data_IF_502363616848
#
_entry.id   IF_502363616848
#
_cell.length_a   1.000
_cell.length_b   1.000
_cell.length_c   1.000
_cell.angle_alpha   90.00
_cell.angle_beta   90.00
_cell.angle_gamma   90.00
#
_symmetry.space_group_name_H-M   'P 1'
#
loop_
_entity.id
_entity.type
_entity.pdbx_description
1 polymer ?
#
# COMPACT_ATOMS: atom_id res chain seq x y z
N UNK A 1 -36.23 -33.89 20.11
CA UNK A 1 -36.36 -32.09 20.09
C UNK A 1 -35.27 -31.35 19.71
N UNK A 2 -34.93 -31.41 18.74
CA UNK A 2 -33.90 -30.16 17.61
C UNK A 2 -34.02 -29.27 18.23
N UNK A 3 -32.77 -28.57 18.90
CA UNK A 3 -32.76 -26.81 19.22
C UNK A 3 -32.32 -26.25 17.77
N UNK A 4 -33.10 -25.56 17.53
CA UNK A 4 -32.78 -24.56 16.19
C UNK A 4 -32.53 -23.26 16.78
N UNK A 5 -31.15 -22.91 17.14
CA UNK A 5 -30.72 -21.51 17.16
C UNK A 5 -29.84 -21.25 15.88
N UNK A 6 -30.40 -20.36 15.22
CA UNK A 6 -29.87 -19.52 14.11
C UNK A 6 -30.47 -17.93 14.18
N UNK A 7 -29.38 -17.28 13.60
CA UNK A 7 -28.43 -16.75 13.74
C UNK A 7 -28.02 -14.86 14.07
N UNK A 8 -28.25 -15.01 15.43
CA UNK A 8 -27.94 -13.29 15.46
C UNK A 8 -26.26 -12.54 15.16
N UNK A 9 -25.67 -13.20 14.65
CA UNK A 9 -24.12 -12.58 14.30
C UNK A 9 -24.29 -12.24 13.04
N UNK A 10 -25.37 -12.43 11.78
CA UNK A 10 -24.93 -12.22 10.49
C UNK A 10 -26.33 -10.38 10.34
N UNK A 11 -26.88 -9.98 11.46
CA UNK A 11 -27.58 -8.61 11.38
C UNK A 11 -26.32 -7.77 11.40
N UNK A 12 -26.08 -7.88 12.22
CA UNK A 12 -24.70 -6.30 12.52
C UNK A 12 -24.36 -6.68 11.49
N UNK A 13 -23.41 -7.35 10.33
CA UNK A 13 -22.83 -6.75 9.30
C UNK A 13 -23.24 -6.20 8.31
N UNK A 14 -24.91 -6.60 8.24
CA UNK A 14 -25.74 -6.24 7.17
C UNK A 14 -26.57 -4.93 7.50
N UNK A 15 -26.21 -4.52 8.48
CA UNK A 15 -27.00 -2.59 8.91
C UNK A 15 -25.44 -1.78 8.58
N UNK A 16 -24.52 -2.89 8.83
CA UNK A 16 -23.42 -1.10 8.50
C UNK A 16 -23.35 -1.34 6.99
N UNK A 17 -23.54 -2.16 6.27
CA UNK A 17 -23.86 -2.45 4.61
C UNK A 17 -24.66 -1.13 4.38
N UNK A 18 -25.41 -1.64 4.52
CA UNK A 18 -26.86 -0.58 4.39
C UNK A 18 -26.62 0.62 4.56
N UNK A 19 -26.29 1.21 5.36
CA UNK A 19 -26.38 2.70 5.64
C UNK A 19 -25.91 3.44 4.71
N UNK A 20 -24.78 2.71 3.91
CA UNK A 20 -23.87 3.02 2.93
C UNK A 20 -24.63 3.60 1.69
N UNK A 21 -25.40 2.65 1.55
CA UNK A 21 -26.33 2.78 0.09
C UNK A 21 -27.30 3.21 -0.01
N UNK A 22 -27.73 4.01 0.84
CA UNK A 22 -29.66 4.74 0.53
C UNK A 22 -29.69 6.46 0.69
N UNK A 23 -28.77 6.69 0.39
CA UNK A 23 -28.90 8.57 0.51
C UNK A 23 -27.86 9.27 -0.02
N UNK A 24 -28.15 10.68 -0.22
CA UNK A 24 -27.78 11.91 -1.45
C UNK A 24 -25.88 12.18 -1.42
N UNK A 25 -25.28 12.51 -2.29
CA UNK A 25 -24.24 12.59 -2.54
C UNK A 25 -23.40 13.90 -1.85
N UNK A 26 -23.66 13.95 -0.73
CA UNK A 26 -22.44 15.34 -0.46
C UNK A 26 -21.84 15.19 1.50
N UNK A 27 -22.50 13.75 2.06
CA UNK A 27 -22.06 13.67 3.45
C UNK A 27 -21.06 12.71 3.58
N UNK A 28 -19.85 13.15 4.95
CA UNK A 28 -18.94 12.33 5.20
C UNK A 28 -19.76 11.26 6.07
N UNK A 29 -19.48 10.00 6.03
CA UNK A 29 -20.31 8.69 6.12
C UNK A 29 -19.26 8.35 7.50
N UNK A 30 -19.17 8.36 8.54
CA UNK A 30 -18.48 7.48 9.24
C UNK A 30 -19.42 6.37 9.93
N UNK A 31 -19.00 5.15 10.12
CA UNK A 31 -19.60 3.83 10.77
C UNK A 31 -18.41 3.72 11.69
N UNK A 32 -18.33 3.59 13.37
CA UNK A 32 -17.65 3.03 14.11
C UNK A 32 -18.45 2.05 15.69
N UNK A 33 -17.96 1.04 15.47
CA UNK A 33 -17.94 0.45 16.42
C UNK A 33 -16.79 -0.46 17.40
N UNK A 34 -17.11 -0.02 18.91
CA UNK A 34 -15.56 -0.94 19.75
C UNK A 34 -16.59 -2.09 20.20
N UNK A 35 -16.01 -3.07 21.36
CA UNK A 35 -16.30 -3.94 21.97
C UNK A 35 -14.88 -4.74 23.03
N UNK A 36 -15.88 -5.36 23.40
CA UNK A 36 -14.37 -5.95 24.28
C UNK A 36 -13.42 -6.92 23.58
N UNK A 37 -13.90 -6.95 22.57
CA UNK A 37 -12.86 -8.16 21.51
C UNK A 37 -12.11 -6.81 20.35
N UNK A 38 -12.36 -5.72 20.11
CA UNK A 38 -11.75 -4.92 19.51
C UNK A 38 -12.56 -3.60 19.14
N UNK A 39 -12.07 -3.08 17.84
CA UNK A 39 -12.60 -2.11 17.32
C UNK A 39 -12.59 -2.21 15.71
N UNK A 40 -14.01 -1.46 15.01
CA UNK A 40 -14.09 -1.93 13.72
C UNK A 40 -14.37 0.17 13.62
N UNK A 41 -14.51 0.08 12.11
CA UNK A 41 -14.65 1.25 11.30
C UNK A 41 -14.70 1.80 10.15
N UNK A 42 -15.66 2.07 9.76
CA UNK A 42 -15.32 2.88 8.55
C UNK A 42 -15.34 4.30 7.75
N UNK A 43 -14.92 4.89 7.20
CA UNK A 43 -15.75 6.08 6.50
C UNK A 43 -15.58 5.97 5.26
N UNK A 44 -16.30 7.29 4.44
CA UNK A 44 -16.39 7.63 3.19
C UNK A 44 -16.69 9.05 3.01
N UNK A 45 -16.29 10.02 2.13
CA UNK A 45 -16.31 10.67 2.32
C UNK A 45 -15.65 11.66 1.02
N UNK A 46 -17.05 12.16 0.21
CA UNK A 46 -17.25 12.59 -1.15
C UNK A 46 -17.08 14.55 -0.97
N UNK A 47 -15.80 15.36 -1.52
CA UNK A 47 -15.83 16.74 -1.95
C UNK A 47 -15.95 16.74 -3.21
N UNK A 48 -15.74 18.02 -3.28
CA UNK A 48 -15.75 18.80 -4.96
C UNK A 48 -14.73 17.87 -6.21
N UNK A 49 -13.95 17.82 -5.44
CA UNK A 49 -12.48 17.56 -6.26
C UNK A 49 -12.23 16.27 -6.38
N UNK A 50 -12.93 15.01 -5.19
CA UNK A 50 -12.61 13.77 -4.97
C UNK A 50 -13.33 13.31 -4.36
N UNK A 51 -13.06 12.03 -3.99
CA UNK A 51 -13.41 10.93 -2.72
C UNK A 51 -12.59 10.19 -1.80
N UNK A 52 -12.99 9.71 -0.70
CA UNK A 52 -11.88 9.25 0.23
C UNK A 52 -12.56 7.93 0.44
N UNK A 53 -12.37 6.89 1.03
CA UNK A 53 -13.20 6.07 1.47
C UNK A 53 -11.98 4.96 2.47
N UNK A 54 -12.38 4.39 3.27
CA UNK A 54 -11.41 3.25 4.27
C UNK A 54 -12.26 2.45 5.30
N UNK A 55 -11.72 1.57 5.31
CA UNK A 55 -12.25 0.58 6.54
C UNK A 55 -10.97 -0.23 7.77
N UNK A 56 -11.41 -0.13 8.44
CA UNK A 56 -10.36 -0.90 9.60
C UNK A 56 -11.01 -1.61 11.07
N UNK A 57 -10.15 -2.79 11.10
CA UNK A 57 -11.07 -3.52 12.30
C UNK A 57 -9.87 -3.96 13.30
N UNK A 58 -9.44 -3.88 14.02
CA UNK A 58 -8.52 -4.52 15.36
C UNK A 58 -9.40 -5.08 16.53
N UNK A 59 -8.82 -5.94 16.99
CA UNK A 59 -8.69 -7.38 18.03
C UNK A 59 -7.29 -7.15 18.82
N UNK A 60 -7.37 -7.76 19.28
CA UNK A 60 -6.39 -8.04 20.58
C UNK A 60 -4.91 -8.68 20.13
N UNK A 61 -5.01 -9.55 19.19
CA UNK A 61 -4.25 -10.52 18.49
C UNK A 61 -3.93 -10.41 17.02
N UNK A 62 -4.87 -9.24 15.97
CA UNK A 62 -4.57 -8.87 15.05
C UNK A 62 -5.36 -7.72 14.08
N UNK A 63 -5.61 -7.30 13.39
CA UNK A 63 -6.46 -6.35 12.51
C UNK A 63 -5.84 -5.97 11.21
N UNK A 64 -6.89 -5.02 10.46
CA UNK A 64 -6.90 -4.72 8.89
C UNK A 64 -7.62 -3.14 8.76
N UNK A 65 -6.34 -3.00 7.61
CA UNK A 65 -7.01 -1.19 7.41
C UNK A 65 -7.04 -1.72 5.90
N UNK A 66 -8.04 -0.54 5.68
CA UNK A 66 -7.61 -0.23 4.01
C UNK A 66 -8.53 0.62 4.16
N UNK A 67 -7.88 1.77 2.72
CA UNK A 67 -8.21 3.30 2.60
C UNK A 67 -7.80 3.13 0.84
N UNK A 68 -9.14 4.00 0.08
CA UNK A 68 -8.79 4.09 -0.87
C UNK A 68 -9.04 5.99 -1.29
N UNK A 69 -8.19 6.76 -1.88
CA UNK A 69 -8.62 8.09 -2.46
C UNK A 69 -8.60 8.26 -3.51
N UNK A 70 -9.78 9.08 -4.17
CA UNK A 70 -9.53 9.60 -6.00
C UNK A 70 -10.06 11.00 -5.82
N UNK A 71 -8.92 11.67 -6.62
CA UNK A 71 -8.78 13.15 -6.69
C UNK A 71 -8.89 13.60 -8.37
N UNK A 72 -9.80 14.54 -8.72
CA UNK A 72 -10.33 14.91 -9.67
C UNK A 72 -10.25 16.22 -9.96
N UNK A 73 -8.72 16.98 -9.90
CA UNK A 73 -8.94 18.52 -9.50
C UNK A 73 -9.30 19.27 -10.94
N UNK A 74 -8.90 20.44 -10.79
CA UNK A 74 -8.84 21.24 -11.97
C UNK A 74 -7.89 21.17 -12.41
N UNK A 75 -8.26 21.80 -14.55
CA UNK A 75 -7.22 21.66 -15.64
C UNK A 75 -7.18 19.76 -16.01
N UNK A 76 -8.15 18.97 -15.43
CA UNK A 76 -7.69 17.66 -16.03
C UNK A 76 -6.69 16.81 -15.69
N UNK A 77 -6.24 17.41 -14.11
CA UNK A 77 -5.07 16.56 -12.83
C UNK A 77 -6.27 15.63 -12.35
N UNK A 78 -5.55 14.54 -11.99
CA UNK A 78 -6.24 13.20 -11.46
C UNK A 78 -5.51 12.35 -10.73
N UNK A 79 -5.49 11.90 -9.64
CA UNK A 79 -5.22 11.07 -8.91
C UNK A 79 -5.44 9.91 -8.13
N UNK A 80 -5.05 8.94 -7.95
CA UNK A 80 -5.81 7.78 -7.05
C UNK A 80 -4.50 7.46 -5.97
N UNK A 81 -5.15 6.79 -4.58
CA UNK A 81 -4.35 6.28 -3.84
C UNK A 81 -5.01 4.88 -3.00
N UNK A 82 -4.18 3.96 -3.20
CA UNK A 82 -4.80 2.88 -2.58
C UNK A 82 -3.94 2.68 -1.45
N UNK A 83 -4.05 1.97 0.05
CA UNK A 83 -3.47 1.56 0.77
C UNK A 83 -4.13 0.53 1.58
N UNK A 84 -3.50 -0.45 2.51
CA UNK A 84 -3.97 -1.45 3.13
C UNK A 84 -3.19 -1.95 3.61
N UNK A 85 -3.36 -2.97 4.49
CA UNK A 85 -2.43 -4.28 5.44
C UNK A 85 -3.72 -4.56 6.64
N UNK A 86 -2.67 -5.77 7.11
CA UNK A 86 -3.11 -6.63 7.81
C UNK A 86 -1.99 -7.16 9.07
N UNK A 87 -2.14 -7.45 10.34
CA UNK A 87 -1.19 -7.77 11.16
C UNK A 87 -1.63 -8.79 12.29
N UNK A 88 -1.28 -10.09 12.34
CA UNK A 88 -1.40 -10.32 13.46
C UNK A 88 -0.25 -10.76 14.68
N UNK A 89 -0.36 -10.34 15.62
CA UNK A 89 0.48 -10.92 17.08
C UNK A 89 0.92 -12.17 16.88
N UNK A 90 2.36 -11.90 16.70
CA UNK A 90 3.76 -13.48 17.26
C UNK A 90 3.76 -14.25 15.83
N UNK A 91 2.53 -13.59 14.28
CA UNK A 91 2.30 -14.25 13.04
C UNK A 91 3.75 -13.31 12.14
N UNK A 92 3.15 -11.49 12.22
CA UNK A 92 3.74 -11.17 11.48
C UNK A 92 2.51 -10.07 10.40
N UNK A 93 2.70 -9.66 9.69
CA UNK A 93 2.25 -8.46 9.37
C UNK A 93 2.24 -8.03 7.78
N UNK A 94 1.51 -7.42 7.03
CA UNK A 94 1.72 -6.44 5.24
C UNK A 94 1.09 -5.32 5.35
N UNK A 95 2.25 -4.78 4.38
CA UNK A 95 1.24 -3.41 4.49
C UNK A 95 1.63 -3.25 2.61
N UNK A 96 0.91 -2.70 1.96
CA UNK A 96 0.49 -2.32 0.75
C UNK A 96 0.19 -0.74 0.65
N UNK A 97 0.81 -0.09 -0.42
CA UNK A 97 0.40 1.62 -1.32
C UNK A 97 0.68 0.85 -2.49
N UNK A 98 -0.37 2.11 -3.01
CA UNK A 98 0.38 2.22 -4.31
C UNK A 98 -0.83 3.73 -4.53
N UNK A 99 0.29 4.69 -5.38
CA UNK A 99 -0.39 5.70 -5.96
C UNK A 99 -0.39 5.99 -7.16
N UNK A 100 -1.42 6.83 -7.89
CA UNK A 100 -1.29 7.14 -9.51
C UNK A 100 -1.13 8.43 -9.85
N UNK A 101 -1.30 9.56 -10.43
CA UNK A 101 -1.67 10.86 -10.76
C UNK A 101 -1.15 10.73 -12.11
N UNK A 102 -1.94 11.99 -12.73
CA UNK A 102 -1.65 12.25 -14.26
C UNK A 102 -1.90 13.46 -13.69
N UNK A 103 -0.92 14.47 -14.41
CA UNK A 103 -0.90 16.00 -14.34
C UNK A 103 -2.13 16.97 -15.69
N UNK A 104 -2.08 18.02 -15.48
CA UNK A 104 -3.18 18.91 -16.47
C UNK A 104 -2.04 18.41 -17.94
N UNK A 105 -0.82 18.78 -18.22
CA UNK A 105 -0.03 18.51 -19.16
C UNK A 105 0.30 17.09 -19.58
N UNK A 106 -0.32 16.34 -19.37
CA UNK A 106 -0.29 14.47 -20.10
C UNK A 106 1.39 14.05 -19.16
N UNK A 107 1.74 14.88 -18.22
CA UNK A 107 2.67 13.77 -17.29
C UNK A 107 2.03 13.19 -16.05
N UNK A 108 2.59 11.80 -16.38
CA UNK A 108 2.49 10.58 -14.82
C UNK A 108 3.01 10.38 -13.98
N UNK A 109 2.69 10.05 -12.97
CA UNK A 109 3.43 9.26 -11.58
C UNK A 109 2.76 7.81 -11.16
N UNK A 110 3.64 7.18 -11.23
CA UNK A 110 2.83 5.99 -10.46
C UNK A 110 4.10 5.32 -9.21
N UNK A 111 3.50 5.26 -8.28
CA UNK A 111 4.40 4.50 -7.16
C UNK A 111 3.63 3.63 -6.28
N UNK A 112 4.53 2.43 -6.03
CA UNK A 112 3.98 1.23 -5.04
C UNK A 112 5.06 0.84 -4.16
N UNK A 113 4.22 0.55 -3.21
CA UNK A 113 5.13 0.09 -1.89
C UNK A 113 4.59 -1.52 -1.02
N UNK A 114 5.22 -2.24 -1.03
CA UNK A 114 4.66 -3.29 -0.10
C UNK A 114 5.65 -3.83 0.77
N UNK A 115 5.48 -4.26 1.72
CA UNK A 115 6.36 -5.01 2.98
C UNK A 115 5.56 -5.85 3.77
N UNK A 116 6.01 -7.00 3.74
CA UNK A 116 5.74 -8.31 4.51
C UNK A 116 6.75 -8.32 5.80
N UNK A 117 6.31 -8.91 6.85
CA UNK A 117 7.38 -9.18 7.62
C UNK A 117 6.90 -10.21 8.58
N UNK A 118 7.16 -11.38 9.12
CA UNK A 118 7.08 -12.39 9.73
C UNK A 118 8.18 -12.67 10.95
N UNK A 119 7.06 -12.36 11.88
CA UNK A 119 7.20 -12.18 13.33
C UNK A 119 8.02 -13.38 14.48
N UNK A 120 8.06 -14.64 13.49
CA UNK A 120 8.62 -15.69 14.30
C UNK A 120 9.56 -16.03 13.67
N UNK A 121 10.27 -15.59 12.17
CA UNK A 121 11.73 -15.27 11.80
C UNK A 121 12.18 -14.28 12.06
N UNK A 122 11.46 -13.05 12.46
CA UNK A 122 11.77 -11.88 12.80
C UNK A 122 12.58 -11.36 11.09
N UNK A 123 12.34 -11.82 10.43
CA UNK A 123 12.41 -11.25 9.07
C UNK A 123 11.10 -10.71 7.97
N UNK A 124 11.88 -9.29 7.30
CA UNK A 124 11.04 -8.91 5.92
C UNK A 124 11.36 -8.42 4.96
N UNK A 125 10.29 -8.68 3.86
CA UNK A 125 10.84 -7.98 2.58
C UNK A 125 9.81 -6.59 2.74
N UNK A 126 10.26 -5.52 2.10
CA UNK A 126 10.20 -4.42 1.37
C UNK A 126 9.88 -4.17 -0.29
N UNK A 127 9.43 -4.44 -1.04
CA UNK A 127 8.80 -3.60 -2.35
C UNK A 127 8.60 -2.83 -2.68
N UNK A 128 9.36 -1.78 -3.39
CA UNK A 128 8.68 -0.03 -4.09
C UNK A 128 8.96 -0.47 -5.02
N UNK A 129 8.74 0.60 -5.52
CA UNK A 129 8.76 1.34 -6.81
C UNK A 129 7.97 2.83 -7.09
N UNK A 130 8.59 3.25 -8.28
CA UNK A 130 8.41 4.64 -8.69
C UNK A 130 8.46 4.69 -10.13
N UNK A 131 7.94 4.70 -11.31
CA UNK A 131 7.85 5.33 -13.02
C UNK A 131 6.93 6.90 -12.50
N UNK A 132 7.87 7.61 -13.66
CA UNK A 132 7.48 8.86 -13.88
C UNK A 132 7.25 9.15 -15.28
N UNK A 133 6.10 9.29 -16.55
CA UNK A 133 6.49 10.30 -17.93
C UNK A 133 6.38 11.04 -17.79
N UNK A 134 7.28 11.99 -18.18
CA UNK A 134 7.14 13.19 -18.42
C UNK A 134 5.85 13.45 -19.89
N UNK A 135 5.43 15.08 -20.32
CA UNK A 135 4.44 15.37 -21.06
C UNK A 135 5.44 14.84 -22.42
N UNK A 136 7.09 15.20 -22.48
CA UNK A 136 7.62 14.71 -23.59
C UNK A 136 7.87 12.96 -24.18
N UNK A 137 7.30 12.83 -23.35
CA UNK A 137 7.13 11.09 -23.39
C UNK A 137 8.13 9.86 -22.71
N UNK A 138 9.17 10.82 -22.06
CA UNK A 138 10.01 10.60 -21.72
C UNK A 138 10.01 9.22 -20.18
N UNK A 139 10.29 8.34 -20.03
CA UNK A 139 10.34 7.89 -18.97
C UNK A 139 10.94 7.15 -17.85
N UNK A 140 10.98 7.70 -16.63
CA UNK A 140 12.05 7.81 -15.19
C UNK A 140 11.61 6.68 -14.59
N UNK A 141 12.43 5.87 -13.10
CA UNK A 141 11.77 5.34 -12.27
C UNK A 141 13.09 4.45 -11.78
N UNK A 142 12.38 3.34 -10.68
CA UNK A 142 13.13 2.77 -9.90
C UNK A 142 12.46 1.88 -9.48
N UNK A 143 13.26 0.66 -9.41
CA UNK A 143 12.12 -0.85 -8.83
C UNK A 143 13.33 -0.89 -7.79
N UNK A 144 12.91 -1.25 -6.15
CA UNK A 144 13.25 -1.64 -5.42
C UNK A 144 13.05 -2.91 -4.45
N UNK A 145 13.94 -3.69 -4.14
CA UNK A 145 13.57 -4.75 -2.92
C UNK A 145 14.59 -4.77 -1.96
N UNK A 146 13.90 -4.79 -0.77
CA UNK A 146 14.90 -4.87 0.89
C UNK A 146 14.63 -5.63 1.63
N UNK A 147 15.40 -6.54 1.63
CA UNK A 147 15.38 -7.51 2.78
C UNK A 147 15.86 -7.09 3.92
N UNK A 148 14.90 -7.99 4.86
CA UNK A 148 16.06 -7.54 6.35
C UNK A 148 15.39 -8.19 7.53
N UNK A 149 16.61 -8.38 8.60
CA UNK A 149 16.09 -9.12 9.95
C UNK A 149 16.29 -8.20 10.93
N UNK A 150 15.32 -8.76 11.79
CA UNK A 150 15.38 -7.76 13.20
C UNK A 150 17.01 -7.67 14.16
N UNK A 151 17.22 -6.54 14.11
CA UNK A 151 18.47 -6.32 14.76
C UNK A 151 19.88 -6.43 13.91
N UNK A 152 19.08 -6.94 12.64
CA UNK A 152 21.31 -7.03 11.99
C UNK A 152 21.35 -5.95 10.78
N UNK A 153 20.11 -5.42 10.23
CA UNK A 153 20.51 -4.61 8.93
C UNK A 153 19.26 -4.78 8.10
N UNK A 154 19.44 -4.69 7.10
CA UNK A 154 19.24 -4.75 5.73
C UNK A 154 20.25 -4.67 4.32
N UNK A 155 19.56 -5.63 3.17
CA UNK A 155 19.87 -5.51 1.99
C UNK A 155 19.37 -5.39 0.59
N UNK A 156 19.54 -3.91 0.26
CA UNK A 156 18.78 -3.28 -0.90
C UNK A 156 19.38 -3.74 -2.35
N UNK A 157 17.93 -4.15 -3.26
CA UNK A 157 18.35 -4.09 -4.57
C UNK A 157 17.69 -2.92 -5.14
N UNK A 158 18.45 -2.51 -5.92
CA UNK A 158 17.67 -0.82 -6.45
C UNK A 158 18.08 -0.82 -8.13
N UNK A 159 16.95 -1.14 -8.91
CA UNK A 159 16.80 -1.45 -10.32
C UNK A 159 16.43 0.24 -11.24
N UNK A 160 17.49 1.16 -11.49
CA UNK A 160 16.87 2.42 -12.16
C UNK A 160 16.87 2.08 -13.36
N UNK A 161 15.70 2.93 -13.66
CA UNK A 161 15.29 2.99 -15.38
C UNK A 161 16.52 3.73 -15.68
N UNK A 162 17.24 3.62 -17.11
CA UNK A 162 18.34 4.02 -17.23
C UNK A 162 19.71 4.71 -16.45
N UNK A 163 19.97 4.95 -14.92
CA UNK A 163 21.03 5.08 -14.54
C UNK A 163 21.88 4.25 -13.91
N UNK A 164 21.78 2.77 -14.04
CA UNK A 164 22.32 1.35 -13.64
C UNK A 164 21.60 0.98 -12.21
N UNK A 165 21.97 -0.49 -11.94
CA UNK A 165 21.47 -1.19 -11.08
C UNK A 165 22.38 -1.28 -9.88
N UNK A 166 22.00 -1.08 -8.39
CA UNK A 166 22.98 -0.45 -7.38
C UNK A 166 21.93 -1.59 -6.15
N UNK A 167 23.13 -2.29 -5.30
CA UNK A 167 23.01 -2.57 -4.30
C UNK A 167 23.35 -2.16 -3.28
N UNK A 168 22.39 -1.69 -1.92
CA UNK A 168 23.05 -1.01 -0.79
C UNK A 168 22.91 -1.93 0.44
N UNK A 169 24.07 -2.41 1.18
CA UNK A 169 24.08 -2.85 2.26
C UNK A 169 24.34 -2.01 3.10
N UNK A 170 23.54 -2.42 4.29
CA UNK A 170 23.45 -1.67 5.25
C UNK A 170 23.02 -2.89 6.72
N UNK A 171 24.64 -2.85 7.75
CA UNK A 171 24.63 -3.41 9.14
C UNK A 171 24.15 -2.46 9.75
N UNK A 172 23.59 -2.89 10.93
CA UNK A 172 23.14 -2.08 12.22
C UNK A 172 24.79 -1.41 12.87
N UNK A 173 24.68 0.15 12.77
CA UNK A 173 25.91 0.58 13.63
C UNK A 173 26.95 0.36 12.43
N UNK A 174 26.96 0.64 11.10
CA UNK A 174 27.85 0.25 10.25
C UNK A 174 27.25 1.65 9.10
N UNK A 175 28.56 2.43 8.17
CA UNK A 175 27.99 3.17 7.36
C UNK A 175 27.51 2.05 5.72
N UNK A 176 27.10 2.49 5.34
CA UNK A 176 25.75 1.72 4.30
C UNK A 176 27.15 1.76 3.14
N UNK A 177 26.94 0.44 2.18
CA UNK A 177 27.70 0.41 1.11
C UNK A 177 27.26 0.03 0.17
N UNK A 178 27.54 0.87 -1.25
CA UNK A 178 26.36 0.82 -2.29
C UNK A 178 27.66 0.00 -3.20
N UNK A 179 26.99 -0.37 -3.92
CA UNK A 179 28.05 -1.55 -4.54
C UNK A 179 27.16 -1.51 -6.47
N UNK A 180 27.52 -0.82 -7.40
CA UNK A 180 27.53 -1.14 -8.49
C UNK A 180 27.01 -2.46 -9.36
N UNK A 181 25.43 -2.61 -9.81
CA UNK A 181 25.68 -4.15 -10.22
C UNK A 181 26.51 -4.18 -11.65
N UNK A 182 27.00 -4.55 -12.23
CA UNK A 182 27.54 -4.31 -13.20
C UNK A 182 26.17 -4.67 -14.63
N UNK A 183 25.88 -3.85 -15.43
CA UNK A 183 25.26 -4.39 -16.38
C UNK A 183 25.71 -5.51 -17.32
N UNK A 184 25.33 -6.69 -17.65
CA UNK A 184 25.93 -7.16 -18.92
C UNK A 184 25.45 -6.72 -20.23
N UNK A 185 25.85 -5.88 -20.94
CA UNK A 185 25.63 -5.85 -21.80
C UNK A 185 26.27 -6.96 -22.77
N UNK A 186 25.25 -7.54 -23.26
CA UNK A 186 25.86 -9.01 -24.34
C UNK A 186 26.69 -8.37 -25.49
N UNK A 187 27.45 -9.19 -25.84
CA UNK A 187 28.76 -8.50 -26.41
C UNK A 187 28.02 -8.35 -28.11
N UNK A 188 28.04 -7.30 -28.24
CA UNK A 188 27.48 -6.87 -29.59
C UNK A 188 28.90 -8.02 -30.25
N UNK A 189 28.51 -8.56 -31.29
CA UNK A 189 28.77 -9.31 -32.44
C UNK A 189 29.69 -8.36 -33.49
N UNK A 190 30.94 -7.90 -33.15
CA UNK A 190 31.49 -7.13 -34.69
C UNK A 190 31.67 -7.56 -35.29
N UNK A 191 31.77 -6.89 -36.33
CA UNK A 191 31.60 -7.31 -37.82
C UNK A 191 32.95 -8.27 -38.01
#
# INVERSE_FOLDING_TARGET
MIHRAAPLLTATLLFVITSVTLTEPAEARRAFARGQHGAAGAYAHQGQYGSRAGARAFGANGGFSARAASFNGPNGTNGQLAAGGAYKRGVGGFRAKQFSAEGANGGSANRYMNNAYNAQTGTGVRNSGASYTNPQGQSYGYNGTTSYAKGQGATSSIDTQNKGDYTVDWQKGQKPVVTPVPTTVPAAEMP
#
